data_IF_850716317239
#
_entry.id   IF_850716317239
#
_cell.length_a   1.000
_cell.length_b   1.000
_cell.length_c   1.000
_cell.angle_alpha   90.00
_cell.angle_beta   90.00
_cell.angle_gamma   90.00
#
_symmetry.space_group_name_H-M   'P 1'
#
loop_
_entity.id
_entity.type
_entity.pdbx_description
1 polymer ?
#
# COMPACT_ATOMS: atom_id res chain seq x y z
N UNK A 1 52.59 21.45 -18.24
CA UNK A 1 52.64 20.85 -17.10
C UNK A 1 54.23 20.98 -16.78
N UNK A 2 54.65 20.80 -15.87
CA UNK A 2 56.34 21.14 -15.90
C UNK A 2 56.90 19.29 -14.43
N UNK A 3 55.27 19.18 -14.28
CA UNK A 3 55.82 17.42 -13.18
C UNK A 3 54.99 16.26 -13.85
N UNK A 4 55.81 15.48 -13.84
CA UNK A 4 55.03 14.12 -14.17
C UNK A 4 53.21 13.90 -13.80
N UNK A 5 52.82 13.51 -14.76
CA UNK A 5 51.36 12.98 -13.96
C UNK A 5 51.13 11.60 -13.09
N UNK A 6 52.16 10.98 -13.57
CA UNK A 6 52.65 9.26 -12.43
C UNK A 6 53.12 10.18 -11.12
N UNK A 7 53.56 10.99 -11.01
CA UNK A 7 54.01 11.33 -9.27
C UNK A 7 52.86 11.76 -8.84
N UNK A 8 52.09 12.60 -9.58
CA UNK A 8 51.04 13.36 -9.01
C UNK A 8 49.85 12.49 -8.99
N UNK A 9 49.53 11.43 -8.90
CA UNK A 9 48.62 10.00 -8.60
C UNK A 9 49.16 9.37 -7.80
N UNK A 10 50.60 9.32 -8.01
CA UNK A 10 50.99 8.56 -6.28
C UNK A 10 50.68 9.57 -4.83
N UNK A 11 51.11 10.96 -5.23
CA UNK A 11 50.58 11.61 -4.10
C UNK A 11 49.06 12.04 -3.71
N UNK A 12 48.21 11.67 -4.89
CA UNK A 12 46.81 11.77 -4.29
C UNK A 12 46.42 10.44 -3.92
N UNK A 13 46.83 9.09 -4.46
CA UNK A 13 46.67 7.78 -3.91
C UNK A 13 46.88 7.56 -2.52
N UNK A 14 48.35 8.13 -2.11
CA UNK A 14 48.84 8.47 -0.76
C UNK A 14 48.16 9.46 0.10
N UNK A 15 47.28 10.57 0.24
CA UNK A 15 46.07 10.87 0.16
C UNK A 15 45.23 10.48 0.45
N UNK A 16 44.93 9.54 -0.32
CA UNK A 16 43.44 8.76 -0.51
C UNK A 16 43.55 7.94 0.97
N UNK A 17 44.54 7.34 1.03
CA UNK A 17 44.82 6.35 2.17
C UNK A 17 44.69 7.17 3.88
N UNK A 18 45.50 8.24 3.53
CA UNK A 18 45.84 8.62 4.59
C UNK A 18 44.44 9.26 5.65
N UNK A 19 43.74 9.82 4.64
CA UNK A 19 42.11 10.16 5.21
C UNK A 19 40.46 9.39 4.28
N UNK A 20 40.95 7.83 4.30
CA UNK A 20 40.20 6.74 4.09
C UNK A 20 39.00 7.46 2.87
N UNK A 21 39.77 8.38 1.97
CA UNK A 21 39.28 8.19 0.79
C UNK A 21 39.35 7.47 -0.81
N UNK A 22 38.15 7.68 -0.86
CA UNK A 22 38.48 6.66 -2.72
C UNK A 22 39.00 7.13 -3.62
N UNK A 23 40.00 6.51 -4.08
CA UNK A 23 41.13 6.79 -5.02
C UNK A 23 40.05 5.99 -6.17
N UNK A 24 39.90 7.29 -7.38
CA UNK A 24 39.55 6.82 -8.75
C UNK A 24 40.17 7.26 -10.04
N UNK A 25 41.39 6.44 -10.34
CA UNK A 25 42.11 7.90 -11.28
C UNK A 25 40.91 7.78 -12.72
N UNK A 26 40.31 6.41 -12.78
CA UNK A 26 39.57 6.06 -14.48
C UNK A 26 38.26 6.50 -14.53
N UNK A 27 37.71 7.38 -13.20
CA UNK A 27 36.18 7.89 -13.16
C UNK A 27 35.07 6.97 -13.65
N UNK A 28 35.44 5.56 -12.97
CA UNK A 28 34.80 4.69 -13.46
C UNK A 28 33.24 5.18 -12.07
N UNK A 29 32.21 4.72 -12.53
CA UNK A 29 30.99 4.99 -11.81
C UNK A 29 30.39 3.71 -11.21
N UNK A 30 30.87 3.87 -9.71
CA UNK A 30 31.11 3.15 -8.92
C UNK A 30 29.70 3.49 -7.65
N UNK A 31 28.70 4.17 -8.07
CA UNK A 31 28.15 4.13 -6.91
C UNK A 31 27.72 5.02 -5.73
N UNK A 32 29.37 5.88 -5.54
CA UNK A 32 29.67 6.50 -4.32
C UNK A 32 29.00 8.02 -4.32
N UNK A 33 27.79 8.26 -5.16
CA UNK A 33 27.10 9.62 -4.90
C UNK A 33 26.08 9.20 -3.87
N UNK A 34 25.25 7.75 -4.27
CA UNK A 34 24.40 7.34 -3.71
C UNK A 34 24.63 7.18 -2.26
N UNK A 35 25.82 6.42 -1.97
CA UNK A 35 26.29 6.07 -0.77
C UNK A 35 26.78 7.44 0.36
N UNK A 36 27.58 8.46 -0.22
CA UNK A 36 27.35 9.72 -0.07
C UNK A 36 26.18 10.60 0.38
N UNK A 37 24.80 10.70 -0.20
CA UNK A 37 23.84 10.73 0.00
C UNK A 37 23.32 10.82 1.35
N UNK A 38 23.02 12.08 2.19
CA UNK A 38 22.26 11.59 3.71
C UNK A 38 21.44 11.49 3.53
N UNK A 39 21.02 10.45 4.48
CA UNK A 39 19.28 9.76 4.39
C UNK A 39 18.43 10.82 4.86
N UNK A 40 17.19 10.84 4.68
CA UNK A 40 16.52 11.69 5.07
C UNK A 40 15.30 11.26 5.59
N UNK A 41 15.44 9.65 5.89
CA UNK A 41 14.16 9.28 6.53
C UNK A 41 13.76 9.93 7.86
N UNK A 42 14.69 10.55 8.78
CA UNK A 42 14.32 10.86 9.92
C UNK A 42 13.42 12.28 9.82
N UNK A 43 13.91 12.94 9.00
CA UNK A 43 13.02 14.20 8.88
C UNK A 43 11.58 13.78 7.55
N UNK A 44 11.56 13.06 7.27
CA UNK A 44 10.57 12.57 6.39
C UNK A 44 9.36 11.91 7.92
N UNK A 45 9.50 11.27 8.13
CA UNK A 45 9.21 9.99 9.54
C UNK A 45 8.18 11.52 10.93
N UNK A 46 9.52 12.53 10.86
CA UNK A 46 8.43 13.80 11.38
C UNK A 46 7.82 14.68 10.71
N UNK A 47 7.53 14.17 9.86
CA UNK A 47 6.47 14.90 8.87
C UNK A 47 5.01 15.53 10.00
N UNK A 48 4.19 14.50 10.22
CA UNK A 48 3.39 14.70 11.15
C UNK A 48 3.82 15.05 12.57
N UNK A 49 3.61 15.63 13.33
CA UNK A 49 3.58 15.16 14.85
C UNK A 49 3.07 14.38 15.52
N UNK A 50 4.54 13.98 16.73
CA UNK A 50 3.60 12.90 17.43
C UNK A 50 2.76 13.25 18.27
N UNK A 51 1.57 12.37 18.66
CA UNK A 51 0.47 12.32 19.37
C UNK A 51 1.22 12.49 20.78
N UNK A 52 1.56 13.44 22.00
CA UNK A 52 2.18 13.65 23.09
C UNK A 52 1.35 13.10 23.64
N UNK A 53 0.15 13.33 24.20
CA UNK A 53 -0.65 13.29 24.85
C UNK A 53 -2.25 13.21 24.28
N UNK A 54 -3.19 12.50 24.64
CA UNK A 54 -4.40 12.23 24.73
C UNK A 54 -4.99 12.38 26.34
N UNK A 55 -6.48 12.95 25.84
CA UNK A 55 -7.25 13.29 26.67
C UNK A 55 -7.52 12.09 27.74
N UNK A 56 -7.39 10.19 26.93
CA UNK A 56 -7.11 9.22 28.15
C UNK A 56 -6.48 9.29 29.03
N UNK A 57 -4.95 9.86 28.23
CA UNK A 57 -3.75 9.81 29.11
C UNK A 57 -4.04 11.09 30.70
N UNK A 58 -4.65 11.96 30.20
CA UNK A 58 -4.95 13.00 31.36
C UNK A 58 -6.27 12.81 32.63
N UNK A 59 -7.38 11.75 32.01
CA UNK A 59 -8.06 11.01 33.20
C UNK A 59 -7.53 9.50 33.91
N UNK A 60 -6.14 9.24 32.88
CA UNK A 60 -5.41 8.24 33.87
C UNK A 60 -4.70 8.72 34.80
N UNK A 61 -3.80 10.31 34.79
CA UNK A 61 -3.28 10.49 35.50
C UNK A 61 -3.69 11.92 36.78
N UNK A 62 -5.33 12.20 36.29
CA UNK A 62 -6.04 12.64 37.61
C UNK A 62 -6.89 12.19 38.23
N UNK A 63 -6.74 10.74 38.08
CA UNK A 63 -8.01 9.52 38.30
C UNK A 63 -7.56 9.18 40.01
N UNK A 64 -6.11 9.43 40.29
CA UNK A 64 -6.15 9.53 41.76
C UNK A 64 -6.33 10.11 42.26
N UNK A 65 -6.80 11.31 41.91
CA UNK A 65 -7.18 12.71 42.42
C UNK A 65 -8.50 12.88 42.83
N UNK A 66 -9.60 11.65 42.39
CA UNK A 66 -10.76 12.06 42.57
C UNK A 66 -11.38 12.78 41.40
N UNK A 67 -9.99 13.71 40.49
CA UNK A 67 -10.99 14.40 39.35
C UNK A 67 -11.30 13.51 38.33
N UNK A 68 -12.46 14.31 37.63
CA UNK A 68 -13.27 13.82 36.24
C UNK A 68 -13.23 14.32 35.62
N UNK A 69 -12.66 14.27 34.29
CA UNK A 69 -12.26 15.02 33.08
C UNK A 69 -13.27 14.53 32.08
N UNK A 70 -14.30 15.32 31.66
CA UNK A 70 -15.16 14.60 30.49
C UNK A 70 -14.39 15.22 28.88
N UNK A 71 -14.57 14.15 28.15
CA UNK A 71 -14.20 14.19 26.80
C UNK A 71 -15.05 15.02 25.58
N UNK A 72 -15.52 15.79 25.84
CA UNK A 72 -16.94 16.67 25.30
C UNK A 72 -17.27 16.06 23.67
N UNK A 73 -15.89 15.61 23.19
CA UNK A 73 -16.10 15.93 21.43
C UNK A 73 -16.49 13.93 21.36
N UNK A 74 -16.31 13.04 21.87
CA UNK A 74 -16.14 11.95 22.32
C UNK A 74 -17.91 11.60 22.56
N UNK A 75 -17.98 12.33 23.71
CA UNK A 75 -19.90 12.45 24.12
C UNK A 75 -20.74 12.93 23.23
N UNK A 76 -20.09 14.35 22.42
CA UNK A 76 -21.17 14.36 21.55
C UNK A 76 -21.15 13.60 20.27
N UNK A 77 -20.47 12.76 19.94
CA UNK A 77 -20.38 11.72 18.88
C UNK A 77 -20.97 10.56 19.46
N UNK A 78 -20.83 9.94 20.83
CA UNK A 78 -21.73 8.88 21.35
C UNK A 78 -23.27 9.21 21.31
N UNK A 79 -23.36 10.51 21.45
CA UNK A 79 -24.92 10.79 21.98
C UNK A 79 -25.21 10.90 20.60
N UNK A 80 -24.64 12.22 19.53
CA UNK A 80 -25.23 11.66 17.73
C UNK A 80 -25.53 10.30 17.34
N UNK A 81 -24.42 8.63 17.80
CA UNK A 81 -24.71 7.95 17.25
C UNK A 81 -25.93 6.99 18.19
N UNK A 82 -25.95 7.05 19.17
CA UNK A 82 -27.10 6.80 20.25
C UNK A 82 -28.82 7.41 19.27
N UNK A 83 -28.49 8.59 18.71
CA UNK A 83 -29.49 9.30 18.21
C UNK A 83 -30.26 8.77 16.88
N UNK A 84 -28.67 8.09 15.92
CA UNK A 84 -29.00 7.49 15.20
C UNK A 84 -29.45 6.25 15.36
N UNK A 85 -29.20 5.70 16.02
CA UNK A 85 -29.40 3.83 16.74
C UNK A 85 -30.98 4.14 16.79
N UNK A 86 -31.58 5.41 17.73
CA UNK A 86 -32.93 5.30 17.71
C UNK A 86 -34.18 5.62 16.38
N UNK A 87 -33.66 5.60 15.70
CA UNK A 87 -34.62 6.72 14.39
C UNK A 87 -34.86 5.04 13.56
N UNK A 88 -35.95 5.23 13.08
CA UNK A 88 -36.58 4.49 12.19
C UNK A 88 -35.47 4.22 10.87
N UNK A 89 -34.65 3.09 10.91
CA UNK A 89 -33.75 3.37 9.65
C UNK A 89 -32.63 2.36 10.56
N UNK A 90 -32.43 2.27 11.67
CA UNK A 90 -31.73 1.35 12.41
C UNK A 90 -30.06 1.98 12.74
N UNK A 91 -29.40 1.06 13.20
CA UNK A 91 -28.12 1.46 13.39
C UNK A 91 -27.11 1.23 11.76
N UNK A 92 -25.96 1.95 12.10
CA UNK A 92 -25.02 1.47 10.91
C UNK A 92 -25.19 -0.21 11.20
N UNK A 93 -25.28 -0.84 9.63
CA UNK A 93 -25.35 -2.46 9.73
C UNK A 93 -24.19 -3.33 10.31
N UNK A 94 -24.43 -3.95 11.15
CA UNK A 94 -23.29 -4.86 11.63
C UNK A 94 -21.76 -5.08 10.38
N UNK A 95 -20.74 -4.99 10.63
CA UNK A 95 -19.50 -5.62 9.75
C UNK A 95 -19.92 -6.84 9.68
N UNK A 96 -19.85 -7.41 8.47
CA UNK A 96 -20.32 -8.75 8.52
C UNK A 96 -18.84 -9.64 8.72
N UNK A 97 -19.28 -10.38 9.59
CA UNK A 97 -17.71 -11.32 10.24
C UNK A 97 -16.95 -12.29 9.31
N UNK A 98 -17.33 -12.05 7.97
CA UNK A 98 -17.32 -12.80 6.77
C UNK A 98 -17.38 -12.07 5.15
N UNK A 99 -16.72 -11.63 4.96
CA UNK A 99 -16.69 -11.38 3.22
C UNK A 99 -17.92 -12.26 2.27
N UNK A 100 -19.18 -11.30 2.62
CA UNK A 100 -20.38 -12.15 1.44
C UNK A 100 -20.03 -11.49 0.60
N UNK A 101 -19.34 -11.99 -0.72
CA UNK A 101 -19.08 -11.63 -2.22
C UNK A 101 -21.11 -13.02 -3.13
N UNK A 102 -21.65 -11.53 -2.73
CA UNK A 102 -22.77 -12.04 -3.13
C UNK A 102 -22.77 -11.54 -4.55
N UNK A 103 -22.46 -12.12 -5.75
CA UNK A 103 -22.48 -12.28 -7.50
C UNK A 103 -23.86 -11.36 -7.63
N UNK A 104 -23.56 -10.34 -7.85
CA UNK A 104 -25.14 -9.55 -8.57
C UNK A 104 -25.96 -10.99 -9.59
N UNK A 105 -25.33 -11.54 -10.10
CA UNK A 105 -25.66 -12.52 -11.21
C UNK A 105 -26.53 -13.70 -10.59
N UNK A 106 -26.36 -13.85 -9.06
CA UNK A 106 -27.08 -15.26 -8.43
C UNK A 106 -28.42 -15.12 -8.53
N UNK A 107 -29.78 -14.01 -9.08
CA UNK A 107 -30.49 -14.23 -9.79
C UNK A 107 -31.09 -14.51 -10.62
N UNK A 108 -30.26 -14.61 -12.08
CA UNK A 108 -30.28 -14.57 -13.36
C UNK A 108 -30.12 -16.29 -13.48
N UNK A 109 -29.50 -17.14 -12.64
CA UNK A 109 -28.93 -18.31 -12.49
C UNK A 109 -30.06 -19.08 -12.13
N UNK A 110 -31.61 -18.57 -11.18
CA UNK A 110 -32.35 -19.01 -10.88
C UNK A 110 -33.93 -19.26 -11.82
N UNK A 111 -33.86 -18.26 -13.18
CA UNK A 111 -34.53 -18.27 -14.01
C UNK A 111 -34.36 -19.37 -15.19
N UNK A 112 -33.16 -20.07 -15.08
CA UNK A 112 -32.75 -21.12 -16.04
C UNK A 112 -32.95 -22.55 -15.70
N UNK A 113 -33.45 -22.64 -14.54
CA UNK A 113 -33.74 -24.16 -13.66
C UNK A 113 -34.74 -24.58 -14.57
N UNK A 114 -35.12 -24.51 -15.53
CA UNK A 114 -36.36 -24.97 -16.28
C UNK A 114 -35.52 -26.09 -17.32
N UNK A 115 -34.21 -25.76 -17.32
CA UNK A 115 -33.88 -26.46 -18.76
C UNK A 115 -32.69 -27.55 -18.15
N UNK A 116 -33.66 -29.13 -18.35
CA UNK A 116 -33.25 -30.33 -18.03
C UNK A 116 -31.81 -30.87 -19.30
N UNK A 117 -30.62 -30.93 -18.84
CA UNK A 117 -29.85 -31.48 -20.24
C UNK A 117 -29.33 -32.82 -19.42
N UNK A 118 -29.52 -33.69 -19.79
CA UNK A 118 -28.41 -34.97 -19.62
C UNK A 118 -27.13 -35.27 -19.64
N UNK A 119 -26.69 -35.66 -18.91
CA UNK A 119 -25.34 -35.54 -19.03
C UNK A 119 -24.50 -36.24 -19.82
N UNK A 120 -23.43 -35.15 -20.24
CA UNK A 120 -22.30 -36.19 -21.30
C UNK A 120 -21.05 -34.73 -20.38
N UNK A 121 -20.24 -35.71 -19.91
CA UNK A 121 -18.50 -35.46 -19.98
C UNK A 121 -17.88 -34.72 -21.02
N UNK A 122 -17.79 -33.12 -21.20
CA UNK A 122 -17.06 -32.69 -21.79
C UNK A 122 -16.55 -31.63 -21.42
N UNK A 123 -15.46 -31.50 -20.54
CA UNK A 123 -14.83 -30.03 -20.17
C UNK A 123 -14.21 -29.26 -21.62
N UNK A 124 -14.82 -27.67 -20.77
CA UNK A 124 -13.63 -26.90 -20.79
C UNK A 124 -12.96 -26.50 -22.15
N UNK A 125 -13.48 -25.93 -23.13
CA UNK A 125 -13.23 -25.43 -24.13
C UNK A 125 -13.78 -24.01 -24.90
N UNK A 126 -14.98 -23.90 -24.88
CA UNK A 126 -15.95 -22.99 -25.82
C UNK A 126 -15.43 -21.78 -25.46
N UNK A 127 -15.38 -21.20 -24.00
CA UNK A 127 -15.11 -19.90 -23.68
C UNK A 127 -14.03 -19.70 -24.35
N UNK A 128 -12.56 -19.92 -24.58
CA UNK A 128 -11.65 -19.98 -25.21
C UNK A 128 -11.76 -19.14 -26.75
N UNK A 129 -12.50 -20.29 -27.18
CA UNK A 129 -12.76 -20.01 -28.69
C UNK A 129 -13.59 -18.75 -28.58
N UNK A 130 -14.37 -18.80 -28.38
CA UNK A 130 -15.22 -17.32 -28.75
C UNK A 130 -14.92 -15.73 -28.19
N UNK A 131 -14.00 -16.08 -27.06
CA UNK A 131 -12.97 -14.95 -27.44
C UNK A 131 -11.83 -14.27 -28.37
N UNK A 132 -11.61 -15.35 -29.06
CA UNK A 132 -10.43 -15.53 -29.92
C UNK A 132 -10.87 -15.44 -31.16
N UNK A 133 -11.90 -16.15 -31.60
CA UNK A 133 -12.86 -15.48 -32.51
C UNK A 133 -13.33 -14.15 -32.61
N UNK A 134 -13.90 -13.72 -31.58
CA UNK A 134 -14.10 -12.01 -31.68
C UNK A 134 -13.42 -11.36 -31.16
N UNK A 135 -11.71 -11.12 -31.09
CA UNK A 135 -10.65 -10.76 -31.29
C UNK A 135 -10.11 -10.50 -32.59
N UNK A 136 -10.21 -11.73 -33.59
CA UNK A 136 -10.09 -11.65 -35.07
C UNK A 136 -11.12 -11.19 -35.84
N UNK A 137 -12.04 -11.03 -35.58
CA UNK A 137 -13.03 -10.01 -36.82
C UNK A 137 -12.75 -8.64 -36.70
N UNK A 138 -12.13 -8.15 -34.41
CA UNK A 138 -11.82 -6.60 -34.32
C UNK A 138 -10.88 -6.11 -34.99
N UNK A 139 -9.82 -7.10 -35.88
CA UNK A 139 -8.33 -6.62 -36.44
C UNK A 139 -7.27 -6.25 -34.66
N UNK A 140 -7.90 -6.37 -33.85
CA UNK A 140 -6.87 -6.38 -32.66
C UNK A 140 -6.12 -7.50 -32.04
N UNK A 141 -4.93 -7.26 -31.97
CA UNK A 141 -3.55 -8.57 -31.63
C UNK A 141 -3.88 -8.43 -30.34
N UNK A 142 -4.41 -10.01 -30.06
CA UNK A 142 -3.86 -10.61 -28.29
C UNK A 142 -2.94 -10.63 -27.93
N UNK A 143 -2.45 -10.22 -26.63
CA UNK A 143 -1.70 -9.81 -26.15
C UNK A 143 -1.82 -10.51 -24.59
N UNK A 144 -1.43 -12.12 -24.18
CA UNK A 144 -1.92 -12.24 -23.24
C UNK A 144 -1.05 -11.84 -22.13
N UNK A 145 -1.39 -11.08 -20.68
CA UNK A 145 -0.17 -10.51 -19.91
C UNK A 145 0.08 -11.99 -18.81
N UNK A 146 1.04 -12.37 -19.10
CA UNK A 146 2.52 -13.19 -17.82
C UNK A 146 2.33 -11.79 -17.11
N UNK A 147 1.76 -12.73 -16.11
CA UNK A 147 2.17 -12.10 -14.51
C UNK A 147 3.60 -12.60 -14.21
N UNK A 148 4.47 -11.44 -14.11
CA UNK A 148 5.87 -12.00 -13.52
C UNK A 148 5.78 -11.28 -12.18
#
# INVERSE_FOLDING_TARGET
MSVPRARLLALMKARCELFSTTFNPEGLRTGNKILRQRLRGPALAAYYPRKLVTLRDLQKEFAPLELMIDDEIDDDRLEHIAGFVSLPGGPVPPEPDTMQFESPWKECAKEEEGASYEQGEEEISYGVYLLYHSCMEAGLEYSPITRG
#
